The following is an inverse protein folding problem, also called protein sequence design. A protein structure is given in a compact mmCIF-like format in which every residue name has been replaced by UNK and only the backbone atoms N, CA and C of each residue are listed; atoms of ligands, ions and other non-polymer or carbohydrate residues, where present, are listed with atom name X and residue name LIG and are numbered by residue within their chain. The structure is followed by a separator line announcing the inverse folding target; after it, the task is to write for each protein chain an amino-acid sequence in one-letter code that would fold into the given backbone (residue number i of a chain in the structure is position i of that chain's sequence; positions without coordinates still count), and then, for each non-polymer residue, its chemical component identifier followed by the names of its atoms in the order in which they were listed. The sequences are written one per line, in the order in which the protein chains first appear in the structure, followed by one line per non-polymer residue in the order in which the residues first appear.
data_IF_938077039793
#
_entry.id   IF_938077039793
#
_cell.length_a   1.000
_cell.length_b   1.000
_cell.length_c   1.000
_cell.angle_alpha   90.00
_cell.angle_beta   90.00
_cell.angle_gamma   90.00
#
_symmetry.space_group_name_H-M   'P 1'
#
loop_
_entity.id
_entity.type
_entity.pdbx_description
1 polymer ?
#
# COMPACT_ATOMS: atom_id res chain seq x y z
N UNK A 1 -23.55 -1.21 -17.62
CA UNK A 1 -24.32 -1.59 -16.74
C UNK A 1 -25.39 -2.77 -16.56
N UNK A 2 -26.47 -2.96 -17.61
CA UNK A 2 -27.39 -3.92 -17.09
C UNK A 2 -26.72 -5.54 -17.36
N UNK A 3 -26.15 -5.94 -17.99
CA UNK A 3 -24.89 -6.72 -18.61
C UNK A 3 -23.78 -7.05 -16.93
N UNK A 4 -23.36 -5.96 -16.44
CA UNK A 4 -22.53 -5.94 -15.24
C UNK A 4 -23.84 -6.59 -14.19
N UNK A 5 -24.44 -6.03 -14.12
CA UNK A 5 -25.77 -6.23 -12.68
C UNK A 5 -25.96 -7.42 -13.23
N UNK A 6 -26.29 -8.07 -14.05
CA UNK A 6 -26.75 -9.60 -14.39
C UNK A 6 -25.62 -10.23 -13.97
N UNK A 7 -24.23 -9.89 -14.37
CA UNK A 7 -22.92 -11.15 -14.17
C UNK A 7 -22.69 -11.37 -12.54
N UNK A 8 -22.98 -10.02 -11.86
CA UNK A 8 -22.84 -9.99 -10.83
C UNK A 8 -24.00 -10.66 -9.84
N UNK A 9 -24.91 -10.53 -10.46
CA UNK A 9 -26.06 -11.58 -9.57
C UNK A 9 -25.83 -12.80 -9.58
N UNK A 10 -25.38 -13.41 -11.08
CA UNK A 10 -24.90 -14.80 -11.20
C UNK A 10 -23.38 -15.58 -10.66
N UNK A 11 -22.46 -14.29 -10.21
CA UNK A 11 -21.57 -14.68 -9.78
C UNK A 11 -22.13 -14.82 -7.94
N UNK A 12 -22.62 -13.87 -7.27
CA UNK A 12 -23.04 -14.19 -6.12
C UNK A 12 -23.76 -15.23 -5.63
N UNK A 13 -24.91 -15.65 -6.85
CA UNK A 13 -25.43 -17.07 -7.02
C UNK A 13 -24.33 -18.35 -6.52
N UNK A 14 -23.23 -18.46 -7.53
CA UNK A 14 -22.69 -19.06 -7.71
C UNK A 14 -22.01 -19.51 -6.30
N UNK A 15 -21.47 -17.60 -5.66
CA UNK A 15 -20.72 -18.24 -4.40
C UNK A 15 -21.59 -18.75 -3.55
N UNK A 16 -22.57 -18.44 -3.33
CA UNK A 16 -23.68 -19.18 -2.35
C UNK A 16 -24.11 -20.73 -2.30
N UNK A 17 -24.02 -20.75 -3.83
CA UNK A 17 -24.09 -22.50 -4.23
C UNK A 17 -22.89 -22.86 -3.68
N UNK A 18 -21.42 -22.73 -3.99
CA UNK A 18 -20.27 -23.33 -3.25
C UNK A 18 -20.46 -23.01 -1.82
N UNK A 19 -20.66 -22.00 -1.20
CA UNK A 19 -21.07 -22.00 0.39
C UNK A 19 -21.93 -23.25 0.67
N UNK A 20 -22.84 -23.39 0.53
CA UNK A 20 -23.86 -24.58 0.61
C UNK A 20 -23.11 -26.15 0.49
N UNK A 21 -22.37 -26.43 -0.65
CA UNK A 21 -22.05 -27.51 -1.33
C UNK A 21 -20.58 -27.97 0.07
N UNK A 22 -19.81 -26.50 0.32
CA UNK A 22 -18.81 -26.77 1.25
C UNK A 22 -19.66 -27.05 2.92
N UNK A 23 -19.99 -26.35 2.95
CA UNK A 23 -21.44 -26.92 4.43
C UNK A 23 -21.89 -28.31 3.80
N UNK A 24 -22.16 -29.16 2.98
CA UNK A 24 -22.85 -30.23 2.89
C UNK A 24 -21.69 -31.10 3.21
N UNK A 25 -20.61 -30.84 2.15
CA UNK A 25 -19.58 -31.63 2.51
C UNK A 25 -18.84 -31.68 3.96
N UNK A 26 -18.63 -30.90 4.99
CA UNK A 26 -18.57 -30.90 6.07
C UNK A 26 -19.68 -31.48 7.40
N UNK A 27 -20.77 -31.45 6.75
CA UNK A 27 -21.62 -32.35 7.64
C UNK A 27 -21.75 -33.50 7.46
N UNK A 28 -21.71 -34.11 5.89
CA UNK A 28 -21.92 -35.02 5.45
C UNK A 28 -20.50 -36.12 5.97
N UNK A 29 -19.42 -35.40 6.68
CA UNK A 29 -17.85 -35.84 6.95
C UNK A 29 -18.29 -36.01 8.69
N UNK A 30 -19.22 -34.82 9.08
CA UNK A 30 -19.34 -35.24 10.89
C UNK A 30 -20.43 -35.92 11.46
N UNK A 31 -21.34 -36.78 10.19
CA UNK A 31 -22.62 -37.85 10.61
C UNK A 31 -21.89 -39.18 9.94
N UNK A 32 -20.40 -38.83 9.53
CA UNK A 32 -20.14 -40.41 9.04
C UNK A 32 -20.30 -40.81 7.67
N UNK A 33 -19.41 -40.48 7.37
CA UNK A 33 -19.06 -41.04 5.81
C UNK A 33 -19.15 -42.29 5.42
N UNK A 34 -20.27 -43.32 4.60
CA UNK A 34 -20.20 -44.34 4.25
C UNK A 34 -20.19 -44.95 2.94
N UNK A 35 -20.13 -43.72 2.18
CA UNK A 35 -19.80 -44.43 0.55
C UNK A 35 -18.64 -43.19 0.34
N UNK A 36 -17.50 -43.56 0.72
CA UNK A 36 -16.24 -42.90 0.56
C UNK A 36 -15.82 -42.95 -0.62
N UNK A 37 -16.24 -43.32 -2.40
CA UNK A 37 -16.15 -43.34 -3.44
C UNK A 37 -16.55 -41.72 -3.95
N UNK A 38 -18.04 -41.93 -3.43
CA UNK A 38 -18.88 -40.72 -3.68
C UNK A 38 -18.28 -39.39 -3.17
N UNK A 39 -18.23 -39.47 -1.41
CA UNK A 39 -18.01 -38.48 -0.80
C UNK A 39 -16.36 -37.19 -1.34
N UNK A 40 -15.59 -38.51 -1.78
CA UNK A 40 -14.23 -37.82 -2.53
C UNK A 40 -14.38 -37.44 -4.17
N UNK A 41 -15.56 -37.95 -5.07
CA UNK A 41 -15.64 -37.55 -6.05
C UNK A 41 -16.83 -35.82 -6.26
N UNK A 42 -17.73 -36.39 -4.78
CA UNK A 42 -18.00 -34.35 -4.67
C UNK A 42 -17.18 -33.44 -4.25
N UNK A 43 -16.20 -34.02 -3.23
CA UNK A 43 -15.27 -33.02 -2.68
C UNK A 43 -14.30 -32.75 -3.64
N UNK A 44 -13.92 -33.41 -4.59
CA UNK A 44 -12.67 -32.88 -5.82
C UNK A 44 -13.77 -32.25 -6.88
N UNK A 45 -14.56 -32.30 -7.06
CA UNK A 45 -15.68 -31.46 -7.86
C UNK A 45 -15.92 -29.75 -7.17
N UNK A 46 -15.94 -30.00 -5.98
CA UNK A 46 -16.17 -28.73 -5.19
C UNK A 46 -14.96 -27.87 -5.30
N UNK A 47 -13.55 -28.77 -4.75
CA UNK A 47 -11.82 -28.41 -5.47
C UNK A 47 -12.28 -27.76 -6.16
N UNK A 48 -12.51 -28.37 -7.30
CA UNK A 48 -12.32 -27.69 -8.99
C UNK A 48 -12.80 -26.50 -9.01
N UNK A 49 -14.40 -26.49 -8.57
CA UNK A 49 -14.45 -25.37 -8.58
C UNK A 49 -14.63 -24.12 -7.95
N UNK A 50 -13.80 -23.99 -6.72
CA UNK A 50 -13.32 -23.76 -5.91
C UNK A 50 -11.98 -22.66 -6.32
N UNK A 51 -11.19 -24.01 -7.13
CA UNK A 51 -9.60 -23.51 -7.54
C UNK A 51 -10.21 -22.67 -9.06
N UNK A 52 -11.33 -23.20 -9.68
CA UNK A 52 -11.69 -22.09 -10.57
C UNK A 52 -11.93 -20.78 -10.59
N UNK A 53 -12.58 -20.43 -9.41
CA UNK A 53 -12.78 -19.08 -8.68
C UNK A 53 -12.31 -18.53 -8.52
N UNK A 54 -10.98 -19.22 -7.54
CA UNK A 54 -9.87 -18.21 -7.21
C UNK A 54 -9.24 -17.61 -8.45
N UNK A 55 -8.96 -19.27 -9.56
CA UNK A 55 -8.60 -18.17 -11.06
C UNK A 55 -8.52 -16.91 -10.91
N UNK A 56 -9.95 -17.01 -11.21
CA UNK A 56 -11.00 -15.68 -11.84
C UNK A 56 -10.64 -14.59 -10.63
N UNK A 57 -10.71 -14.40 -9.63
CA UNK A 57 -10.60 -13.46 -8.61
C UNK A 57 -8.76 -13.69 -8.79
N UNK A 58 -7.99 -14.01 -8.81
CA UNK A 58 -6.58 -13.61 -9.39
C UNK A 58 -6.21 -13.03 -10.75
N UNK A 59 -6.90 -13.24 -11.65
CA UNK A 59 -6.91 -13.14 -12.99
C UNK A 59 -7.94 -11.34 -12.71
N UNK A 60 -9.06 -11.09 -11.75
CA UNK A 60 -8.95 -10.37 -11.88
C UNK A 60 -8.39 -8.74 -11.32
N UNK A 61 -7.67 -9.73 -9.96
CA UNK A 61 -6.32 -8.63 -9.56
C UNK A 61 -4.91 -8.24 -10.18
N UNK A 62 -4.87 -9.15 -11.16
CA UNK A 62 -3.72 -9.55 -11.77
C UNK A 62 -4.34 -7.83 -12.61
N UNK A 63 -5.40 -7.99 -13.83
CA UNK A 63 -5.73 -7.30 -14.37
C UNK A 63 -6.17 -5.57 -14.08
N UNK A 64 -6.91 -5.80 -12.56
CA UNK A 64 -6.41 -4.40 -12.02
C UNK A 64 -4.90 -3.76 -12.19
N UNK A 65 -4.22 -4.23 -11.36
CA UNK A 65 -2.92 -3.94 -11.14
C UNK A 65 -2.13 -3.80 -12.37
N UNK A 66 -2.19 -4.15 -13.75
CA UNK A 66 -1.94 -3.95 -15.03
C UNK A 66 -2.48 -3.11 -15.12
N UNK A 67 -3.97 -2.50 -15.13
CA UNK A 67 -4.59 -1.23 -15.52
C UNK A 67 -4.26 -0.10 -14.67
N UNK A 68 -3.73 -0.25 -13.38
CA UNK A 68 -2.78 0.66 -12.63
C UNK A 68 -1.86 1.05 -13.14
N UNK A 69 -0.61 -0.08 -13.72
CA UNK A 69 0.90 0.13 -14.16
C UNK A 69 0.68 0.77 -15.59
N UNK A 70 -0.67 0.51 -16.38
CA UNK A 70 -0.26 1.10 -17.65
C UNK A 70 -0.82 2.78 -17.48
N UNK A 71 -1.55 2.78 -15.99
CA UNK A 71 -2.02 4.33 -16.04
C UNK A 71 -0.75 5.44 -15.83
N UNK A 72 0.10 4.48 -14.59
CA UNK A 72 1.50 5.10 -14.59
C UNK A 72 2.20 5.62 -15.38
N UNK A 73 2.51 4.24 -16.10
CA UNK A 73 3.05 4.32 -17.27
C UNK A 73 3.02 5.24 -18.40
N UNK A 74 1.47 5.96 -18.53
CA UNK A 74 1.08 7.01 -18.94
C UNK A 74 1.66 8.65 -18.41
N UNK A 75 1.52 8.34 -16.68
CA UNK A 75 1.80 9.48 -16.24
C UNK A 75 3.49 9.89 -16.19
N UNK A 76 4.28 9.16 -16.46
CA UNK A 76 5.47 9.45 -16.48
C UNK A 76 6.19 9.60 -17.42
N UNK A 77 4.92 9.51 -18.85
CA UNK A 77 4.95 10.60 -20.22
C UNK A 77 5.15 11.56 -20.31
N UNK A 78 5.51 12.39 -21.22
CA UNK A 78 4.82 13.85 -21.66
C UNK A 78 3.31 13.92 -22.27
N UNK A 79 2.72 14.66 -21.01
CA UNK A 79 1.33 15.16 -21.06
C UNK A 79 0.83 15.56 -22.31
N UNK A 80 1.81 16.67 -22.86
CA UNK A 80 2.10 17.32 -24.30
C UNK A 80 3.05 16.80 -24.74
N UNK A 81 3.42 16.31 -26.13
CA UNK A 81 4.29 16.12 -26.84
C UNK A 81 4.96 17.35 -27.48
N UNK A 82 4.09 17.95 -28.01
CA UNK A 82 4.38 19.12 -28.71
C UNK A 82 5.65 20.04 -27.62
N UNK A 83 4.77 20.39 -26.86
CA UNK A 83 5.36 21.27 -25.88
C UNK A 83 6.49 20.69 -24.87
N UNK A 84 6.65 19.23 -24.95
CA UNK A 84 7.47 18.21 -24.07
C UNK A 84 7.26 18.42 -22.43
N UNK A 85 5.77 18.81 -22.54
CA UNK A 85 5.43 19.06 -20.69
C UNK A 85 5.29 17.66 -19.87
N UNK A 86 5.73 17.29 -18.71
CA UNK A 86 5.20 16.31 -18.22
C UNK A 86 4.33 16.56 -17.43
N UNK A 87 3.49 15.44 -16.88
CA UNK A 87 2.20 15.37 -15.63
C UNK A 87 3.42 16.02 -14.58
N UNK A 88 2.52 16.79 -13.77
CA UNK A 88 2.96 17.34 -12.03
C UNK A 88 2.67 16.16 -11.25
N UNK A 89 3.67 15.86 -10.37
CA UNK A 89 3.99 14.85 -8.97
C UNK A 89 2.80 14.24 -8.52
N UNK A 90 2.02 15.22 -8.17
CA UNK A 90 0.38 15.00 -7.60
C UNK A 90 -0.44 13.65 -8.75
N UNK A 91 0.02 13.92 -9.63
CA UNK A 91 -0.71 12.48 -10.26
C UNK A 91 -0.38 11.16 -9.90
N UNK A 92 1.15 11.20 -10.06
CA UNK A 92 1.80 10.42 -9.72
C UNK A 92 1.54 9.95 -7.75
N UNK A 93 1.31 10.34 -7.00
CA UNK A 93 1.09 10.78 -5.60
C UNK A 93 0.11 9.97 -5.48
N UNK A 94 -0.98 10.82 -6.08
CA UNK A 94 -2.33 10.38 -6.36
C UNK A 94 -2.92 9.01 -6.95
N UNK A 95 -2.18 8.56 -7.42
CA UNK A 95 -2.39 6.82 -8.16
C UNK A 95 -1.89 6.17 -6.80
N UNK A 96 -0.73 6.36 -6.45
CA UNK A 96 0.05 5.91 -5.40
C UNK A 96 -0.66 5.97 -3.90
N UNK A 97 -1.03 6.86 -3.46
CA UNK A 97 -1.88 7.09 -2.09
C UNK A 97 -2.98 8.27 -2.39
N UNK A 98 -4.29 8.36 -1.97
CA UNK A 98 -4.63 9.65 -1.63
C UNK A 98 -3.91 10.86 -0.97
N UNK A 99 -4.13 12.27 -1.45
CA UNK A 99 -3.27 13.18 -0.95
C UNK A 99 -4.41 13.50 0.50
N UNK A 100 -4.08 13.69 1.46
CA UNK A 100 -4.34 14.43 2.50
C UNK A 100 -5.29 13.49 3.33
N UNK A 101 -4.53 12.49 3.33
CA UNK A 101 -5.12 11.27 3.94
C UNK A 101 -4.87 10.07 5.27
N UNK A 102 -5.03 10.07 5.61
CA UNK A 102 -4.62 8.73 6.69
C UNK A 102 -5.11 7.33 6.15
N UNK A 103 -3.79 5.97 6.65
CA UNK A 103 -4.59 5.01 6.25
C UNK A 103 -5.70 4.37 7.38
N UNK A 104 -5.77 5.09 8.03
CA UNK A 104 -7.59 5.16 8.53
C UNK A 104 -8.84 5.64 7.95
N UNK A 105 -8.55 6.12 6.83
CA UNK A 105 -9.44 7.07 6.04
C UNK A 105 -9.61 6.30 4.82
N UNK A 106 -9.22 5.30 4.60
CA UNK A 106 -9.27 4.49 3.15
C UNK A 106 -9.52 2.94 3.23
N UNK A 107 -9.61 2.31 2.42
CA UNK A 107 -9.97 1.10 2.15
C UNK A 107 -8.46 0.46 1.61
N UNK A 108 -7.85 -0.62 1.95
CA UNK A 108 -7.05 -1.47 1.34
C UNK A 108 -6.83 -1.22 -0.08
N UNK A 109 -7.77 -1.43 -1.04
CA UNK A 109 -8.16 -1.24 -2.64
C UNK A 109 -7.76 -0.16 -3.22
N UNK A 110 -7.41 1.14 -1.73
CA UNK A 110 -7.58 2.41 -2.60
C UNK A 110 -6.49 3.11 -2.44
N UNK A 111 -5.52 2.23 -2.40
CA UNK A 111 -4.06 2.69 -2.81
C UNK A 111 -3.54 1.65 -3.44
N UNK A 112 -2.02 2.10 -3.90
CA UNK A 112 -0.99 1.04 -4.27
C UNK A 112 -0.04 1.20 -4.51
N UNK A 113 0.34 1.24 -2.66
CA UNK A 113 1.69 1.02 -2.50
C UNK A 113 2.64 0.08 -2.86
N UNK A 114 2.31 -0.93 -3.47
CA UNK A 114 2.79 -2.21 -3.97
C UNK A 114 3.81 -1.95 -4.60
N UNK A 115 3.77 -0.88 -5.45
CA UNK A 115 4.20 -0.41 -6.40
C UNK A 115 5.79 -0.07 -6.31
N UNK A 116 5.59 0.78 -4.70
CA UNK A 116 7.01 0.50 -4.45
C UNK A 116 7.81 -0.69 -3.80
N UNK A 117 6.87 -1.22 -3.13
CA UNK A 117 7.22 -2.17 -2.48
C UNK A 117 6.02 -2.68 -1.79
N UNK A 118 6.15 -4.55 -2.06
CA UNK A 118 4.67 -4.91 -1.65
C UNK A 118 4.41 -4.70 -0.12
N UNK A 119 5.12 -4.98 0.56
CA UNK A 119 5.78 -4.80 2.15
C UNK A 119 4.59 -3.47 2.66
N UNK A 120 4.94 -2.24 2.02
CA UNK A 120 4.26 -0.99 2.26
C UNK A 120 2.73 -1.36 2.05
N UNK A 121 2.30 -2.15 1.19
CA UNK A 121 0.83 -2.58 1.82
C UNK A 121 0.28 -2.90 2.71
N UNK A 122 1.04 -3.13 3.72
CA UNK A 122 0.71 -3.79 5.14
C UNK A 122 1.76 -2.92 6.11
N UNK A 123 1.29 -1.77 6.70
CA UNK A 123 1.56 -1.24 7.69
C UNK A 123 0.38 -0.58 9.05
N UNK A 124 1.16 0.19 10.14
CA UNK A 124 0.29 0.17 11.42
C UNK A 124 -0.40 1.30 11.20
N UNK A 125 0.43 2.64 10.49
CA UNK A 125 -0.45 3.65 10.23
C UNK A 125 0.38 4.57 8.99
N UNK A 126 -0.36 5.57 8.29
CA UNK A 126 0.29 5.74 7.10
C UNK A 126 -0.68 7.95 7.41
N UNK A 127 0.39 8.48 7.14
CA UNK A 127 -0.03 10.12 6.57
C UNK A 127 0.24 10.37 5.20
N UNK A 128 -0.67 10.99 4.47
CA UNK A 128 -0.73 11.56 3.08
C UNK A 128 -0.61 12.39 2.53
N UNK A 129 0.55 13.82 2.53
CA UNK A 129 0.41 14.88 2.12
C UNK A 129 -0.09 15.89 3.75
N UNK A 130 0.59 15.90 4.51
CA UNK A 130 0.22 16.26 6.08
C UNK A 130 1.52 16.85 6.90
N UNK A 131 1.23 18.06 7.42
CA UNK A 131 2.29 18.39 8.14
C UNK A 131 2.35 17.93 9.44
N UNK A 132 3.72 17.62 9.66
CA UNK A 132 4.27 16.50 10.45
C UNK A 132 3.51 17.08 11.70
N UNK A 133 3.53 17.83 12.29
CA UNK A 133 3.14 18.74 13.44
C UNK A 133 1.04 18.67 13.49
N UNK A 134 0.78 17.96 12.55
CA UNK A 134 -0.76 17.08 12.38
C UNK A 134 -0.99 16.19 12.49
N UNK A 135 0.21 15.24 12.90
CA UNK A 135 0.14 13.77 13.12
C UNK A 135 -0.07 13.95 14.02
N UNK A 136 -0.58 12.69 14.46
CA UNK A 136 -1.21 12.31 16.03
C UNK A 136 -0.32 11.30 16.72
N UNK A 137 0.98 11.20 15.72
CA UNK A 137 1.92 10.01 16.31
C UNK A 137 2.82 10.71 16.78
N UNK A 138 2.99 11.78 16.55
CA UNK A 138 4.24 12.58 17.16
C UNK A 138 4.09 14.03 17.74
N UNK A 139 4.52 14.40 18.50
CA UNK A 139 4.83 15.71 19.17
C UNK A 139 5.79 16.47 18.44
N UNK A 140 5.40 17.49 17.80
CA UNK A 140 6.19 18.23 16.63
C UNK A 140 5.76 19.91 16.08
N UNK A 141 6.34 20.74 15.74
CA UNK A 141 6.12 22.03 15.87
C UNK A 141 6.28 22.36 13.73
N UNK A 142 6.65 21.58 13.82
CA UNK A 142 7.49 21.14 11.90
C UNK A 142 6.46 21.53 11.21
N UNK A 143 5.98 22.46 10.27
CA UNK A 143 5.22 22.68 9.36
C UNK A 143 5.25 21.95 7.98
N UNK A 144 6.64 21.42 8.45
CA UNK A 144 6.97 20.47 6.67
C UNK A 144 5.92 19.59 6.66
N UNK A 145 6.14 18.64 5.53
CA UNK A 145 5.18 18.39 4.88
C UNK A 145 5.55 17.33 3.96
N UNK A 146 5.96 16.19 4.51
CA UNK A 146 6.25 15.02 3.57
C UNK A 146 5.25 14.53 2.60
N UNK A 147 5.03 13.76 1.67
CA UNK A 147 4.12 13.35 0.44
C UNK A 147 3.83 12.08 1.20
N UNK A 148 4.95 10.74 1.74
CA UNK A 148 3.68 9.88 2.33
C UNK A 148 5.18 9.69 3.78
N UNK A 149 4.48 9.39 5.27
CA UNK A 149 5.34 8.90 5.95
C UNK A 149 3.95 7.60 6.53
N UNK A 150 4.77 6.81 6.64
CA UNK A 150 4.52 5.28 7.38
C UNK A 150 5.27 4.89 8.67
N UNK A 151 4.61 4.79 9.59
CA UNK A 151 4.82 4.31 11.07
C UNK A 151 4.76 2.76 11.04
N UNK A 152 5.27 2.02 10.91
CA UNK A 152 5.43 0.56 11.44
C UNK A 152 5.91 -0.07 12.86
N UNK A 153 5.84 -0.86 13.28
CA UNK A 153 5.90 -1.81 14.01
C UNK A 153 6.61 -2.85 13.53
N UNK A 154 8.19 -3.48 14.37
CA UNK A 154 8.76 -4.87 14.12
C UNK A 154 7.90 -6.11 14.68
N UNK A 155 6.68 -6.65 13.47
CA UNK A 155 6.08 -7.75 13.92
C UNK A 155 6.88 -8.56 13.91
N UNK A 156 8.17 -8.66 13.97
CA UNK A 156 9.00 -10.19 13.84
C UNK A 156 9.47 -11.03 14.86
N UNK A 157 9.50 -10.39 16.32
CA UNK A 157 10.26 -11.18 17.22
C UNK A 157 9.61 -11.16 19.11
N UNK A 158 8.70 -10.54 18.72
CA UNK A 158 7.83 -9.90 21.17
C UNK A 158 6.79 -10.41 20.46
N UNK A 159 6.73 -11.01 21.76
CA UNK A 159 4.63 -11.20 22.16
C UNK A 159 4.30 -9.98 22.79
N UNK A 160 4.98 -8.76 22.89
CA UNK A 160 4.34 -7.32 23.56
C UNK A 160 3.69 -6.10 22.34
N UNK A 161 2.69 -6.71 22.76
CA UNK A 161 2.11 -5.61 21.73
C UNK A 161 1.94 -4.05 21.82
N UNK A 162 2.63 -3.57 22.97
CA UNK A 162 2.94 -1.88 23.22
C UNK A 162 4.82 -1.92 22.70
N UNK A 163 4.84 -1.98 21.37
CA UNK A 163 6.39 -1.87 20.79
C UNK A 163 6.26 -0.34 20.02
N UNK A 164 7.13 0.63 20.53
CA UNK A 164 6.78 1.80 19.50
C UNK A 164 7.11 1.63 18.50
N UNK A 165 6.75 2.74 17.11
CA UNK A 165 6.88 2.77 15.63
C UNK A 165 8.93 2.93 15.95
N UNK A 166 9.28 1.80 15.53
CA UNK A 166 10.95 1.77 15.75
C UNK A 166 11.15 1.72 13.81
N UNK A 167 10.25 1.38 12.94
CA UNK A 167 10.59 1.32 11.27
C UNK A 167 9.40 2.48 10.63
N UNK A 168 10.17 3.38 9.83
CA UNK A 168 9.34 4.75 9.80
C UNK A 168 9.50 4.86 8.09
N UNK A 169 8.65 4.76 7.49
CA UNK A 169 9.67 4.41 6.07
C UNK A 169 8.80 6.34 5.63
N UNK A 170 9.35 6.96 4.83
CA UNK A 170 9.70 8.19 3.99
C UNK A 170 9.30 7.88 2.61
N UNK A 171 8.26 8.43 1.75
CA UNK A 171 8.20 8.52 0.33
C UNK A 171 8.13 9.70 -0.03
N UNK A 172 8.99 10.36 -0.81
CA UNK A 172 9.11 11.45 -1.50
C UNK A 172 9.43 11.52 -3.11
N UNK A 173 7.90 12.41 -3.90
CA UNK A 173 8.04 12.23 -5.43
C UNK A 173 8.45 13.42 -5.84
N UNK A 174 8.78 13.05 -7.04
CA UNK A 174 9.11 13.98 -8.14
C UNK A 174 8.59 13.64 -9.22
N UNK A 175 8.47 15.34 -9.86
CA UNK A 175 7.79 15.36 -11.06
C UNK A 175 8.60 14.47 -12.07
N UNK A 176 7.88 13.95 -12.93
CA UNK A 176 8.67 13.22 -14.07
C UNK A 176 9.48 14.86 -15.23
N UNK A 177 10.32 13.66 -15.36
CA UNK A 177 11.42 14.55 -16.32
C UNK A 177 12.00 15.77 -15.83
N UNK A 178 12.28 15.51 -14.32
CA UNK A 178 13.37 17.11 -13.92
C UNK A 178 14.50 16.51 -13.61
N UNK A 179 15.01 17.50 -13.95
CA UNK A 179 16.85 17.13 -14.14
C UNK A 179 17.26 18.27 -13.13
N UNK A 180 18.27 18.47 -12.70
CA UNK A 180 18.96 19.45 -12.31
C UNK A 180 18.72 20.01 -11.04
N UNK A 181 18.77 18.99 -9.95
CA UNK A 181 18.50 19.02 -8.80
C UNK A 181 19.67 20.03 -8.17
N UNK A 182 19.23 21.42 -7.42
CA UNK A 182 19.97 22.15 -6.99
C UNK A 182 19.73 21.74 -4.96
N UNK A 183 20.78 22.39 -4.75
CA UNK A 183 21.11 22.34 -3.02
C UNK A 183 19.51 22.57 -2.58
N UNK A 184 18.73 23.74 -2.73
CA UNK A 184 17.33 24.05 -2.35
C UNK A 184 16.49 23.20 -2.91
N UNK A 185 16.59 22.23 -3.83
CA UNK A 185 15.53 21.39 -4.59
C UNK A 185 15.99 19.86 -4.62
N UNK A 186 16.73 19.62 -3.44
CA UNK A 186 17.35 18.49 -3.30
C UNK A 186 16.53 17.36 -2.34
N UNK A 187 16.33 16.45 -3.28
CA UNK A 187 14.94 15.41 -2.64
C UNK A 187 15.92 14.72 -1.72
N UNK A 188 17.19 13.93 -1.26
CA UNK A 188 18.00 13.66 -0.53
C UNK A 188 17.89 14.40 0.83
N UNK A 189 18.41 15.77 0.46
CA UNK A 189 18.24 16.63 1.79
C UNK A 189 17.11 17.19 2.23
N UNK A 190 15.57 16.91 1.56
CA UNK A 190 14.34 17.13 1.99
C UNK A 190 14.23 15.95 2.93
N UNK A 191 14.45 14.71 2.53
CA UNK A 191 14.12 13.30 3.37
C UNK A 191 14.85 13.40 4.40
N UNK A 192 16.07 14.06 4.50
CA UNK A 192 17.22 14.02 5.73
C UNK A 192 16.08 15.30 6.66
N UNK A 193 15.79 16.64 6.29
CA UNK A 193 15.17 16.91 7.01
C UNK A 193 14.15 16.71 7.56
N UNK A 194 13.26 15.94 6.88
CA UNK A 194 12.13 15.00 7.48
C UNK A 194 12.59 14.05 8.84
N UNK A 195 13.85 13.27 8.51
CA UNK A 195 14.05 12.55 9.25
C UNK A 195 14.65 12.85 10.38
N UNK A 196 15.29 14.22 10.81
CA UNK A 196 15.88 15.07 11.88
C UNK A 196 14.09 15.69 12.50
N UNK A 197 13.66 16.47 12.02
CA UNK A 197 12.16 16.75 12.14
C UNK A 197 11.32 15.92 13.14
N UNK A 198 11.72 14.32 12.45
CA UNK A 198 10.69 13.36 13.10
C UNK A 198 11.08 12.70 14.64
N UNK A 199 12.84 12.68 14.35
CA UNK A 199 13.81 12.63 15.24
C UNK A 199 13.47 13.76 16.81
N UNK A 200 13.37 14.36 16.44
CA UNK A 200 12.86 15.78 17.03
C UNK A 200 11.84 15.75 18.05
N UNK A 201 10.71 15.64 17.23
CA UNK A 201 8.89 15.13 17.74
C UNK A 201 8.63 14.40 17.98
N UNK A 202 9.59 13.88 19.15
CA UNK A 202 9.51 12.54 19.85
C UNK A 202 7.91 11.51 19.55
N UNK A 203 8.36 10.75 18.37
CA UNK A 203 7.14 9.77 18.14
C UNK A 203 6.78 8.80 18.89
N UNK A 204 5.28 9.04 19.08
CA UNK A 204 4.10 8.52 20.19
C UNK A 204 3.67 7.01 19.80
N UNK A 205 3.22 6.38 20.34
CA UNK A 205 2.07 5.18 20.31
C UNK A 205 0.70 5.29 19.78
N UNK A 206 0.33 4.60 19.51
CA UNK A 206 -1.28 4.80 19.31
C UNK A 206 -2.06 5.37 20.85
N UNK A 207 -1.74 4.41 21.87
CA UNK A 207 -2.44 4.79 23.11
C UNK A 207 -1.56 6.27 23.35
N UNK A 208 -0.61 6.95 22.87
CA UNK A 208 0.08 8.38 23.30
C UNK A 208 1.32 8.09 24.10
N UNK A 209 1.74 6.58 24.48
CA UNK A 209 2.73 6.69 25.11
C UNK A 209 4.61 6.90 24.02
N UNK A 210 5.13 7.68 24.69
CA UNK A 210 6.68 8.12 23.79
C UNK A 210 7.54 7.00 23.77
N UNK A 211 8.14 6.85 22.88
CA UNK A 211 9.46 6.14 22.73
C UNK A 211 10.82 6.76 23.72
N UNK A 212 10.85 5.57 24.17
CA UNK A 212 12.46 6.18 25.29
C UNK A 212 13.05 5.73 24.32
N UNK A 213 14.14 6.48 23.72
CA UNK A 213 15.44 6.59 23.23
C UNK A 213 15.17 6.74 21.50
N UNK A 214 15.28 7.77 20.94
CA UNK A 214 15.46 8.13 19.59
C UNK A 214 16.27 7.27 18.91
N UNK A 215 17.37 6.75 19.44
CA UNK A 215 18.93 5.82 18.31
C UNK A 215 18.14 4.74 18.08
N UNK A 216 17.11 4.18 18.51
CA UNK A 216 16.55 3.01 17.79
C UNK A 216 15.63 3.03 16.64
N UNK A 217 15.27 4.48 16.12
CA UNK A 217 14.48 3.99 14.92
C UNK A 217 14.84 4.35 13.58
N UNK A 218 14.71 3.07 12.58
CA UNK A 218 14.99 2.94 11.13
C UNK A 218 14.56 3.53 10.53
N UNK A 219 15.04 4.43 9.93
CA UNK A 219 14.27 5.25 8.62
C UNK A 219 14.68 4.44 7.02
N UNK A 220 13.33 4.08 6.09
CA UNK A 220 13.43 3.85 4.94
C UNK A 220 12.73 4.46 4.20
N UNK A 221 14.10 4.97 2.86
CA UNK A 221 13.42 6.31 2.29
C UNK A 221 13.56 6.12 0.71
N UNK A 222 11.73 6.03 0.39
CA UNK A 222 12.03 6.38 -1.30
C UNK A 222 12.11 7.53 -1.75
N UNK A 223 13.15 7.73 -2.74
CA UNK A 223 12.58 9.20 -3.48
C UNK A 223 12.24 8.89 -5.29
N UNK A 224 11.11 8.66 -5.49
CA UNK A 224 10.53 8.30 -6.85
C UNK A 224 11.10 9.67 -7.80
N UNK A 225 12.13 9.25 -8.58
CA UNK A 225 12.50 10.18 -9.48
C UNK A 225 13.12 9.63 -10.81
N UNK A 226 13.07 10.50 -11.68
CA UNK A 226 13.97 9.90 -12.77
C UNK A 226 15.37 10.32 -12.34
N UNK A 227 16.49 9.24 -12.56
CA UNK A 227 17.67 9.24 -12.49
C UNK A 227 18.57 10.03 -13.63
N UNK A 228 18.76 10.85 -13.29
CA UNK A 228 20.00 11.57 -13.76
C UNK A 228 21.15 12.10 -13.07
N UNK A 229 22.15 12.79 -13.71
CA UNK A 229 23.52 12.92 -13.42
C UNK A 229 23.71 13.66 -11.85
N UNK A 230 22.54 14.41 -11.94
CA UNK A 230 22.57 14.71 -10.36
C UNK A 230 21.78 14.24 -9.20
N UNK A 231 20.93 13.20 -9.19
CA UNK A 231 20.66 11.95 -8.30
C UNK A 231 21.38 10.98 -8.38
N UNK A 232 22.49 10.91 -9.26
CA UNK A 232 23.29 9.88 -8.74
C UNK A 232 24.45 10.29 -8.27
N UNK A 233 24.23 12.07 -8.25
CA UNK A 233 25.91 12.39 -7.65
C UNK A 233 25.69 12.73 -6.17
N UNK A 234 24.08 12.51 -5.94
CA UNK A 234 23.83 12.70 -4.21
C UNK A 234 23.50 11.44 -4.04
N UNK A 235 22.78 10.22 -4.35
CA UNK A 235 22.83 9.10 -3.78
C UNK A 235 24.28 8.37 -3.36
N UNK A 236 25.51 8.81 -3.68
CA UNK A 236 26.37 8.44 -3.35
C UNK A 236 27.20 8.24 -1.91
#
# INVERSE_FOLDING_TARGET
EKLEMELFKQEQKFKLELKREGKELEQELKEGVRDYQSYIQKRNTYAEKVSDMGKSNLTEYVMHRKAILDILAQNIKYKDQEQQKYTYEKNIHQLIFPMTKTSDDIDYLQHNLWIIDEKLAYHHYLASDMKLKSMSEMDNDSGKEPDIVIFDSPFAFTDEQDQPYRNITIIEFKRPGREHYTDAKNPVRQVKEYMDDIVEGKVKTKDGEFLSGTENIRFFCYILCDVDLSIKKLAK
#
